data_IF_570411255441
#
_entry.id   IF_570411255441
#
_cell.length_a   1.000
_cell.length_b   1.000
_cell.length_c   1.000
_cell.angle_alpha   90.00
_cell.angle_beta   90.00
_cell.angle_gamma   90.00
#
_symmetry.space_group_name_H-M   'P 1'
#
loop_
_entity.id
_entity.type
_entity.pdbx_description
1 polymer ?
#
# COMPACT_ATOMS: atom_id res chain seq x y z
N UNK A 1 -13.81 -15.02 -0.48
CA UNK A 1 -12.49 -14.44 -1.30
C UNK A 1 -11.68 -13.75 -1.20
N UNK A 2 -12.13 -12.38 -1.08
CA UNK A 2 -11.56 -10.95 -0.40
C UNK A 2 -10.97 -11.35 0.68
N UNK A 3 -11.63 -11.66 1.56
CA UNK A 3 -10.91 -11.64 3.06
C UNK A 3 -9.57 -12.66 2.95
N UNK A 4 -9.44 -13.63 2.26
CA UNK A 4 -8.12 -14.26 2.16
C UNK A 4 -7.11 -13.52 1.63
N UNK A 5 -7.65 -13.07 0.71
CA UNK A 5 -6.45 -11.94 0.04
C UNK A 5 -6.26 -10.84 0.39
N UNK A 6 -6.91 -10.12 1.19
CA UNK A 6 -7.10 -8.97 2.04
C UNK A 6 -5.58 -9.62 3.18
N UNK A 7 -5.86 -10.66 3.78
CA UNK A 7 -4.69 -11.26 4.98
C UNK A 7 -3.68 -11.79 3.86
N UNK A 8 -3.33 -11.99 2.80
CA UNK A 8 -2.58 -12.69 2.52
C UNK A 8 -1.51 -10.93 2.11
N UNK A 9 -2.04 -9.87 1.23
CA UNK A 9 -1.67 -8.56 0.93
C UNK A 9 -0.99 -8.13 2.56
N UNK A 10 -1.91 -8.26 3.56
CA UNK A 10 -1.96 -7.88 4.80
C UNK A 10 -0.12 -8.84 5.50
N UNK A 11 0.23 -9.83 5.11
CA UNK A 11 1.14 -10.51 5.53
C UNK A 11 2.29 -10.55 4.72
N UNK A 12 2.10 -10.76 3.59
CA UNK A 12 3.66 -10.21 2.85
C UNK A 12 4.06 -9.13 2.50
N UNK A 13 2.95 -8.27 1.92
CA UNK A 13 2.84 -6.17 1.76
C UNK A 13 3.39 -5.52 2.53
N UNK A 14 2.71 -6.06 4.62
CA UNK A 14 2.72 -5.06 5.24
C UNK A 14 4.30 -4.60 5.82
N UNK A 15 4.74 -5.33 6.01
CA UNK A 15 6.02 -4.74 6.55
C UNK A 15 6.94 -3.62 5.79
N UNK A 16 6.72 -4.34 4.00
CA UNK A 16 7.53 -3.06 3.30
C UNK A 16 6.67 -1.85 2.91
N UNK A 17 5.38 -1.89 3.13
CA UNK A 17 4.32 -0.64 3.11
C UNK A 17 4.56 -0.13 4.17
N UNK A 18 4.74 -0.70 5.59
CA UNK A 18 5.07 -0.11 7.03
C UNK A 18 6.45 0.89 6.15
N UNK A 19 7.47 0.13 6.28
CA UNK A 19 9.08 1.16 6.28
C UNK A 19 8.89 1.84 5.09
N UNK A 20 7.99 1.87 3.99
CA UNK A 20 7.98 3.02 2.51
C UNK A 20 7.34 4.18 3.17
N UNK A 21 5.92 3.85 3.95
CA UNK A 21 4.96 5.32 4.69
C UNK A 21 5.82 5.35 5.57
N UNK A 22 6.73 4.98 6.42
CA UNK A 22 7.20 5.29 7.56
C UNK A 22 8.60 6.59 6.77
N UNK A 23 9.45 6.28 6.02
CA UNK A 23 10.10 6.73 5.42
C UNK A 23 9.99 7.98 4.30
N UNK A 24 8.66 7.60 3.78
CA UNK A 24 7.58 8.78 3.26
C UNK A 24 7.55 10.36 4.12
N UNK A 25 7.19 9.48 5.33
CA UNK A 25 6.58 10.49 6.11
C UNK A 25 7.79 11.16 6.77
N UNK A 26 8.90 10.66 7.10
CA UNK A 26 10.42 11.37 7.82
C UNK A 26 10.73 12.53 6.38
N UNK A 27 10.39 11.92 4.83
CA UNK A 27 11.48 12.81 3.90
C UNK A 27 10.11 14.38 3.64
N UNK A 28 9.04 13.49 4.28
CA UNK A 28 7.31 14.51 4.15
C UNK A 28 7.91 16.00 5.34
N UNK A 29 8.40 15.70 6.48
CA UNK A 29 8.43 15.89 7.86
C UNK A 29 10.12 17.13 7.96
N UNK A 30 11.18 16.71 6.90
CA UNK A 30 12.09 16.66 6.91
C UNK A 30 11.93 18.07 5.79
N UNK A 31 11.30 17.46 4.23
CA UNK A 31 11.01 18.75 3.50
C UNK A 31 10.50 19.87 4.09
N UNK A 32 9.64 19.51 4.93
CA UNK A 32 8.00 20.85 5.30
C UNK A 32 9.12 21.61 6.01
N UNK A 33 10.36 21.15 7.27
CA UNK A 33 11.44 21.74 7.92
C UNK A 33 12.51 22.64 7.24
N UNK A 34 12.58 22.34 5.97
CA UNK A 34 13.07 23.03 5.06
C UNK A 34 12.60 24.35 4.22
N UNK A 35 11.27 24.05 4.51
CA UNK A 35 10.42 25.07 3.68
C UNK A 35 10.24 24.62 2.42
N UNK A 36 10.41 23.79 1.66
CA UNK A 36 10.52 23.09 0.30
C UNK A 36 9.05 22.90 0.01
N UNK A 37 7.96 22.62 1.24
CA UNK A 37 6.82 22.32 0.90
C UNK A 37 5.65 23.30 0.95
N UNK A 38 4.58 24.14 0.10
CA UNK A 38 3.98 25.32 0.53
C UNK A 38 2.82 24.40 1.66
N UNK A 39 3.26 25.23 3.23
CA UNK A 39 2.00 25.07 3.61
C UNK A 39 1.29 26.18 3.47
N UNK A 40 0.28 25.75 3.89
CA UNK A 40 -1.26 26.65 3.79
C UNK A 40 -0.89 27.61 4.85
N UNK A 41 -1.19 29.15 4.86
CA UNK A 41 -1.10 29.76 5.91
C UNK A 41 -2.23 29.63 6.64
N UNK A 42 -1.76 29.73 7.67
CA UNK A 42 -3.17 29.04 8.64
C UNK A 42 -3.60 29.84 9.17
N UNK A 43 -4.30 31.54 8.90
CA UNK A 43 -5.08 32.27 9.22
C UNK A 43 -6.35 31.57 10.36
N UNK A 44 -6.02 31.41 12.15
CA UNK A 44 -7.12 31.50 12.82
C UNK A 44 -7.25 30.41 13.21
N UNK A 45 -6.34 29.85 14.79
CA UNK A 45 -7.32 28.86 15.64
C UNK A 45 -7.65 27.37 14.96
N UNK A 46 -8.22 27.19 13.87
CA UNK A 46 -8.40 25.14 13.87
C UNK A 46 -7.38 24.76 13.18
N UNK A 47 -6.45 25.89 13.04
CA UNK A 47 -4.77 25.15 11.97
C UNK A 47 -4.30 24.01 13.03
N UNK A 48 -4.50 23.80 14.22
CA UNK A 48 -3.26 22.87 14.98
C UNK A 48 -3.66 21.51 14.63
N UNK A 49 -5.13 21.07 14.60
CA UNK A 49 -5.82 20.08 14.30
C UNK A 49 -5.83 19.39 12.94
N UNK A 50 -6.33 20.63 12.02
CA UNK A 50 -6.41 20.17 10.55
C UNK A 50 -5.25 19.58 10.26
N UNK A 51 -3.96 20.17 10.74
CA UNK A 51 -2.24 19.46 10.38
C UNK A 51 -2.80 18.32 10.39
N UNK A 52 -2.98 17.70 11.88
CA UNK A 52 -2.85 16.34 12.46
C UNK A 52 -3.69 15.88 11.49
N UNK A 53 -4.81 16.00 11.24
CA UNK A 53 -6.07 14.77 10.45
C UNK A 53 -5.47 14.81 8.79
N UNK A 54 -4.86 15.79 8.72
CA UNK A 54 -4.46 15.84 6.82
C UNK A 54 -3.08 14.97 6.87
N UNK A 55 -2.07 14.54 7.60
CA UNK A 55 -1.19 13.86 8.27
C UNK A 55 -1.60 12.31 8.28
N UNK A 56 -2.87 12.13 9.41
CA UNK A 56 -3.26 10.85 9.87
C UNK A 56 -3.77 10.16 8.84
N UNK A 57 -4.63 11.33 7.61
CA UNK A 57 -5.52 10.57 6.76
C UNK A 57 -4.24 10.18 5.51
N UNK A 58 -3.67 11.27 5.28
CA UNK A 58 -2.36 11.02 4.22
C UNK A 58 -1.63 10.03 4.51
N UNK A 59 -1.48 9.09 5.71
CA UNK A 59 -0.51 8.53 6.07
C UNK A 59 -1.24 6.80 5.89
N UNK A 60 -2.06 6.95 6.35
CA UNK A 60 -3.38 5.80 6.18
C UNK A 60 -3.75 5.73 4.70
N UNK A 61 -3.94 6.78 3.85
CA UNK A 61 -4.49 6.50 2.28
C UNK A 61 -3.06 5.64 1.45
N UNK A 62 -1.74 7.01 1.87
CA UNK A 62 -0.35 6.28 1.40
C UNK A 62 -0.35 4.90 1.35
N UNK A 63 -0.34 4.39 2.95
CA UNK A 63 -0.41 2.73 3.34
C UNK A 63 -1.37 2.15 2.53
N UNK A 64 -2.62 2.54 1.90
CA UNK A 64 -3.65 1.53 1.70
C UNK A 64 -2.88 1.75 0.23
N UNK A 65 -2.61 3.01 -0.61
CA UNK A 65 -1.86 2.63 -2.12
C UNK A 65 -0.51 1.87 -2.20
N UNK A 66 0.12 2.27 -1.14
CA UNK A 66 1.46 0.82 -0.64
C UNK A 66 1.10 -0.49 -1.07
N UNK A 67 0.10 -0.95 -0.21
CA UNK A 67 -0.70 -2.33 -0.04
C UNK A 67 -1.63 -2.86 -0.93
N UNK A 68 -1.94 -1.77 -2.01
CA UNK A 68 -2.97 -2.11 -2.91
C UNK A 68 -2.98 -1.38 -4.51
N UNK A 69 -2.30 -0.49 -4.43
CA UNK A 69 -1.92 0.24 -5.38
C UNK A 69 -1.50 -1.01 -6.67
N UNK A 70 -0.37 -1.73 -6.55
CA UNK A 70 0.07 -3.00 -7.04
C UNK A 70 -1.20 -3.04 -7.89
N UNK A 71 -1.65 -3.52 -7.44
CA UNK A 71 -3.18 -4.39 -7.99
C UNK A 71 -4.35 -3.52 -8.34
N UNK A 72 -4.77 -2.15 -7.56
CA UNK A 72 -5.48 -1.37 -8.43
C UNK A 72 -4.87 -0.88 -9.29
N UNK A 73 -3.99 -0.14 -9.62
CA UNK A 73 -3.05 0.45 -10.53
C UNK A 73 -3.40 -0.30 -12.27
N UNK A 74 -3.12 -1.40 -12.09
CA UNK A 74 -3.51 -2.55 -13.09
C UNK A 74 -4.30 -2.82 -13.61
N UNK A 75 -5.59 -2.99 -12.45
CA UNK A 75 -6.86 -3.11 -12.65
C UNK A 75 -7.78 -2.33 -13.73
N UNK A 76 -7.51 -1.10 -13.01
CA UNK A 76 -7.76 0.02 -13.35
C UNK A 76 -7.18 0.50 -14.68
N UNK A 77 -6.10 0.39 -14.77
CA UNK A 77 -5.49 1.37 -16.24
C UNK A 77 -4.78 -0.08 -17.33
N UNK A 78 -4.54 -0.95 -17.15
CA UNK A 78 -4.35 -2.32 -17.94
C UNK A 78 -5.38 -3.93 -17.37
N UNK A 79 -6.40 -3.91 -18.11
CA UNK A 79 -7.01 -5.15 -18.37
C UNK A 79 -6.28 -6.23 -18.49
N UNK A 80 -5.85 -6.56 -17.40
CA UNK A 80 -4.37 -7.41 -17.37
C UNK A 80 -4.97 -8.91 -15.96
N UNK A 81 -5.91 -9.22 -16.25
CA UNK A 81 -6.80 -10.42 -15.60
C UNK A 81 -5.82 -11.31 -14.85
N UNK A 82 -4.81 -11.85 -15.59
CA UNK A 82 -3.82 -13.10 -15.50
C UNK A 82 -2.99 -13.13 -14.73
N UNK A 83 -2.09 -12.05 -14.36
CA UNK A 83 -0.62 -12.08 -13.87
C UNK A 83 -0.56 -12.75 -12.62
N UNK A 84 -1.21 -12.03 -11.90
CA UNK A 84 -2.00 -12.60 -10.12
C UNK A 84 -1.93 -13.72 -9.68
N UNK A 85 -2.74 -14.36 -11.07
CA UNK A 85 -2.65 -15.84 -10.33
C UNK A 85 -1.53 -16.77 -10.74
N UNK A 86 -0.53 -16.15 -11.18
CA UNK A 86 0.88 -16.87 -11.21
C UNK A 86 2.29 -16.52 -10.22
N UNK A 87 2.18 -15.85 -9.87
CA UNK A 87 2.77 -16.00 -8.29
C UNK A 87 1.92 -16.57 -6.67
N UNK A 88 1.14 -16.55 -7.20
CA UNK A 88 -0.10 -17.28 -5.65
C UNK A 88 0.32 -19.12 -6.28
N UNK A 89 0.43 -19.16 -7.31
CA UNK A 89 0.76 -21.05 -7.65
C UNK A 89 1.92 -21.19 -7.51
N UNK A 90 3.13 -20.28 -7.96
CA UNK A 90 4.24 -20.64 -7.78
C UNK A 90 4.74 -21.55 -6.17
N UNK A 91 4.04 -21.06 -5.27
CA UNK A 91 3.66 -21.48 -3.82
C UNK A 91 3.19 -22.71 -3.46
N UNK A 92 2.58 -23.31 -4.33
CA UNK A 92 2.22 -24.75 -4.28
C UNK A 92 3.40 -25.53 -4.12
N UNK A 93 4.12 -25.32 -3.35
CA UNK A 93 5.12 -26.73 -2.67
C UNK A 93 4.94 -27.93 -2.53
N UNK A 94 3.36 -28.19 -3.02
CA UNK A 94 2.66 -29.83 -3.01
C UNK A 94 3.16 -30.21 -4.26
N UNK A 95 4.16 -30.32 -4.70
CA UNK A 95 4.92 -31.24 -5.95
C UNK A 95 4.10 -32.75 -6.11
N UNK A 96 3.32 -33.41 -5.22
CA UNK A 96 2.75 -34.97 -5.04
C UNK A 96 1.16 -34.53 -5.60
N UNK A 97 0.48 -33.33 -5.08
CA UNK A 97 -0.72 -32.74 -6.23
C UNK A 97 -0.59 -32.69 -7.33
N UNK A 98 0.24 -31.69 -7.41
CA UNK A 98 0.69 -31.92 -9.75
C UNK A 98 0.46 -33.27 -10.53
N UNK A 99 1.27 -34.25 -9.50
CA UNK A 99 1.48 -35.65 -9.89
C UNK A 99 0.11 -36.24 -10.09
N UNK A 100 -1.10 -36.10 -9.31
CA UNK A 100 -2.15 -36.76 -9.29
C UNK A 100 -3.27 -36.05 -10.05
N UNK A 101 -3.17 -35.08 -11.16
CA UNK A 101 -3.90 -34.65 -12.04
C UNK A 101 -3.61 -34.80 -13.60
N UNK A 102 -2.47 -35.63 -13.90
CA UNK A 102 -2.00 -35.90 -15.22
C UNK A 102 -2.51 -37.22 -15.48
N UNK A 103 -2.69 -38.23 -14.66
CA UNK A 103 -3.21 -39.29 -14.47
C UNK A 103 -5.20 -39.84 -14.59
#
# INVERSE_FOLDING_TARGET
RTKKWVALCLHFNFLAALVCGVLAAVLLCVASSLGWLPLPASEHGYAEHFGAYCCVSGFCVLQAVLLFGSDLLPAWLLQYDDVFLDKVCIHQVDKRLQREGIE
#
